data_IF_641875314059
#
_entry.id   IF_641875314059
#
_cell.length_a   1.000
_cell.length_b   1.000
_cell.length_c   1.000
_cell.angle_alpha   90.00
_cell.angle_beta   90.00
_cell.angle_gamma   90.00
#
_symmetry.space_group_name_H-M   'P 1'
#
loop_
_entity.id
_entity.type
_entity.pdbx_description
1 polymer ?
#
# COMPACT_ATOMS: atom_id res chain seq x y z
N UNK A 1 -29.75 5.78 80.54
CA UNK A 1 -31.15 5.49 79.07
C UNK A 1 -31.19 6.08 77.66
N UNK A 2 -29.96 7.42 77.51
CA UNK A 2 -29.80 7.78 76.10
C UNK A 2 -28.60 7.65 75.77
N UNK A 3 -27.87 6.48 75.79
CA UNK A 3 -26.36 5.78 75.39
C UNK A 3 -27.06 4.64 74.59
N UNK A 4 -28.16 3.58 75.09
CA UNK A 4 -28.13 2.99 74.10
C UNK A 4 -29.05 3.13 73.17
N UNK A 5 -29.68 4.26 73.15
CA UNK A 5 -30.32 4.73 71.65
C UNK A 5 -29.81 4.68 70.40
N UNK A 6 -28.56 5.48 70.83
CA UNK A 6 -27.60 6.10 69.66
C UNK A 6 -26.82 4.41 69.23
N UNK A 7 -26.36 3.79 69.68
CA UNK A 7 -26.03 2.30 69.70
C UNK A 7 -26.61 1.59 68.76
N UNK A 8 -28.53 1.71 69.04
CA UNK A 8 -29.07 1.26 68.35
C UNK A 8 -29.06 1.78 66.86
N UNK A 9 -29.47 3.00 67.35
CA UNK A 9 -29.89 3.68 65.71
C UNK A 9 -28.29 3.03 64.69
N UNK A 10 -27.29 3.47 65.49
CA UNK A 10 -25.87 3.02 64.42
C UNK A 10 -25.53 2.02 63.92
N UNK A 11 -26.38 1.04 64.71
CA UNK A 11 -26.51 -0.46 64.16
C UNK A 11 -27.32 -0.60 63.16
N UNK A 12 -28.55 -0.58 63.36
CA UNK A 12 -29.65 -0.28 62.16
C UNK A 12 -29.27 0.74 60.95
N UNK A 13 -28.53 1.93 60.90
CA UNK A 13 -27.93 2.60 59.54
C UNK A 13 -26.47 1.72 58.89
N UNK A 14 -25.72 1.18 59.54
CA UNK A 14 -25.05 0.11 59.25
C UNK A 14 -25.67 -1.09 58.50
N UNK A 15 -26.73 -1.42 59.45
CA UNK A 15 -26.94 -2.87 58.61
C UNK A 15 -28.29 -2.43 57.37
N UNK A 16 -28.28 -1.02 57.11
CA UNK A 16 -28.99 -0.72 56.04
C UNK A 16 -28.03 -0.36 54.70
N UNK A 17 -26.48 0.18 55.29
CA UNK A 17 -26.21 -0.05 54.26
C UNK A 17 -25.49 -1.48 53.80
N UNK A 18 -25.19 -1.55 54.62
CA UNK A 18 -25.04 -3.39 54.28
C UNK A 18 -26.05 -3.65 53.58
N UNK A 19 -26.94 -3.45 53.40
CA UNK A 19 -28.54 -4.88 53.02
C UNK A 19 -28.34 -3.94 51.55
N UNK A 20 -27.69 -1.98 51.11
CA UNK A 20 -28.47 -1.47 50.01
C UNK A 20 -27.02 -1.07 49.05
N UNK A 21 -25.87 -1.50 49.57
CA UNK A 21 -24.57 -0.94 49.24
C UNK A 21 -23.94 -2.64 47.94
N UNK A 22 -24.98 -3.59 48.59
CA UNK A 22 -24.81 -4.99 48.16
C UNK A 22 -25.04 -5.18 46.31
N UNK A 23 -26.02 -4.03 45.95
CA UNK A 23 -26.19 -4.25 44.20
C UNK A 23 -25.09 -4.22 43.55
N UNK A 24 -24.21 -4.99 43.42
CA UNK A 24 -23.19 -4.37 41.91
C UNK A 24 -24.06 -3.87 40.92
N UNK A 25 -22.70 -2.86 40.96
CA UNK A 25 -23.72 -1.73 39.43
C UNK A 25 -23.83 -2.82 38.48
N UNK A 26 -25.71 -3.10 37.83
CA UNK A 26 -26.04 -3.48 36.73
C UNK A 26 -24.90 -2.88 35.97
N UNK A 27 -23.96 -3.68 35.81
CA UNK A 27 -23.80 -4.46 33.89
C UNK A 27 -25.52 -4.48 33.41
N UNK A 28 -25.62 -3.02 32.77
CA UNK A 28 -26.52 -3.65 31.35
C UNK A 28 -25.71 -4.91 30.74
N UNK A 29 -25.84 -6.26 30.71
CA UNK A 29 -25.16 -7.19 30.31
C UNK A 29 -26.55 -7.69 29.33
N UNK A 30 -26.66 -6.83 28.06
CA UNK A 30 -27.22 -6.88 27.20
C UNK A 30 -26.68 -8.18 26.93
N UNK A 31 -27.57 -9.31 26.14
CA UNK A 31 -26.70 -9.92 25.38
C UNK A 31 -26.46 -9.63 23.88
N UNK A 32 -24.96 -10.19 24.39
CA UNK A 32 -24.08 -9.33 22.90
C UNK A 32 -24.50 -10.80 21.87
N UNK A 33 -26.01 -10.87 21.25
CA UNK A 33 -25.92 -11.59 20.62
C UNK A 33 -24.82 -11.83 18.96
N UNK A 34 -23.27 -12.38 19.21
CA UNK A 34 -22.98 -12.35 17.91
C UNK A 34 -23.52 -13.12 17.03
N UNK A 35 -24.19 -13.19 16.01
CA UNK A 35 -24.60 -13.54 14.92
C UNK A 35 -23.45 -13.19 13.68
N UNK A 36 -23.37 -14.06 13.37
CA UNK A 36 -22.14 -14.29 12.00
C UNK A 36 -23.51 -13.73 10.85
N UNK A 37 -23.44 -12.36 10.33
CA UNK A 37 -24.13 -11.87 9.16
C UNK A 37 -23.18 -12.41 7.79
N UNK A 38 -23.48 -13.88 7.01
CA UNK A 38 -23.27 -13.63 5.16
C UNK A 38 -24.26 -12.91 4.59
N UNK A 39 -23.01 -11.94 3.70
CA UNK A 39 -23.26 -11.28 2.71
C UNK A 39 -23.42 -11.93 1.48
N UNK A 40 -24.10 -12.66 0.93
CA UNK A 40 -24.40 -13.02 -0.43
C UNK A 40 -24.29 -12.44 -1.75
N UNK A 41 -23.86 -10.55 -1.53
CA UNK A 41 -23.66 -9.70 -2.00
C UNK A 41 -22.76 -8.73 -1.58
N UNK A 42 -21.60 -8.49 -2.25
CA UNK A 42 -21.10 -7.24 -1.02
C UNK A 42 -21.59 -5.79 -0.34
N UNK A 43 -21.14 -5.53 0.53
CA UNK A 43 -21.68 -4.32 1.65
C UNK A 43 -21.60 -3.48 1.17
N UNK A 44 -22.90 -2.89 0.52
CA UNK A 44 -22.54 -1.24 -0.19
C UNK A 44 -22.71 -0.56 1.07
N UNK A 45 -21.87 0.50 1.30
CA UNK A 45 -21.88 1.38 2.11
C UNK A 45 -22.42 2.37 2.13
N UNK A 46 -23.88 2.84 2.79
CA UNK A 46 -24.52 3.80 2.46
C UNK A 46 -24.44 5.23 3.04
N UNK A 47 -24.68 6.16 3.16
CA UNK A 47 -24.59 7.18 3.58
C UNK A 47 -24.78 7.38 5.19
N UNK A 48 -25.24 6.68 5.81
CA UNK A 48 -25.76 6.30 7.51
C UNK A 48 -24.59 4.90 7.87
N UNK A 49 -23.90 4.30 7.13
CA UNK A 49 -23.10 3.34 7.57
C UNK A 49 -22.42 4.00 8.67
N UNK A 50 -22.46 3.49 9.79
CA UNK A 50 -21.19 3.44 10.75
C UNK A 50 -20.36 3.09 10.86
N UNK A 51 -19.23 3.76 10.09
CA UNK A 51 -17.88 3.64 9.49
C UNK A 51 -17.25 2.99 10.59
N UNK A 52 -17.06 1.92 10.28
CA UNK A 52 -15.77 1.26 10.95
C UNK A 52 -14.27 1.63 10.48
N UNK A 53 -14.24 3.18 10.63
CA UNK A 53 -13.30 3.88 10.34
C UNK A 53 -12.32 3.97 11.98
N UNK A 54 -11.47 3.10 12.20
CA UNK A 54 -10.78 4.18 13.53
C UNK A 54 -10.17 5.37 12.98
N UNK A 55 -9.84 6.19 14.23
CA UNK A 55 -10.03 7.61 13.78
C UNK A 55 -8.32 7.82 13.29
N UNK A 56 -7.61 6.88 12.70
CA UNK A 56 -6.76 6.65 11.63
C UNK A 56 -6.82 7.10 10.22
N UNK A 57 -7.87 7.37 9.40
CA UNK A 57 -8.82 7.77 8.34
C UNK A 57 -8.61 6.87 7.44
N UNK A 58 -7.64 4.92 7.94
CA UNK A 58 -7.30 4.68 7.25
C UNK A 58 -8.17 3.69 6.87
N UNK A 59 -8.87 2.71 5.28
CA UNK A 59 -9.17 1.96 5.20
C UNK A 59 -8.58 0.61 5.66
N UNK A 60 -8.64 0.53 6.85
CA UNK A 60 -8.61 -1.25 7.61
C UNK A 60 -9.74 -2.31 6.69
N UNK A 61 -9.61 -2.28 5.68
CA UNK A 61 -10.68 -3.51 4.96
C UNK A 61 -10.02 -4.90 5.67
N UNK A 62 -10.22 -4.86 7.03
CA UNK A 62 -10.42 -6.28 7.16
C UNK A 62 -10.96 -7.21 6.63
N UNK A 63 -10.54 -7.82 5.56
CA UNK A 63 -11.69 -9.30 4.80
C UNK A 63 -11.29 -9.76 5.82
N UNK A 64 -12.51 -9.84 6.96
CA UNK A 64 -12.75 -10.16 8.18
C UNK A 64 -12.57 -11.91 8.16
N UNK A 65 -11.68 -12.43 9.12
CA UNK A 65 -11.42 -13.98 9.08
C UNK A 65 -9.87 -14.53 8.92
N UNK A 66 -8.98 -13.23 8.77
CA UNK A 66 -7.68 -13.54 9.47
C UNK A 66 -7.01 -12.11 9.62
N UNK A 67 -6.17 -12.25 10.58
CA UNK A 67 -5.08 -11.27 10.70
C UNK A 67 -3.81 -11.44 9.45
N UNK A 68 -4.30 -11.00 8.12
CA UNK A 68 -3.87 -11.36 7.09
C UNK A 68 -2.60 -10.15 7.15
N UNK A 69 -1.02 -11.01 7.32
CA UNK A 69 -0.31 -11.13 7.15
C UNK A 69 -0.29 -10.08 5.89
N UNK A 70 -0.23 -8.63 5.23
CA UNK A 70 -0.06 -8.48 4.06
C UNK A 70 1.50 -9.20 3.75
N UNK A 71 0.99 -10.01 2.70
CA UNK A 71 2.59 -10.57 2.45
C UNK A 71 3.19 -9.41 1.59
N UNK A 72 3.98 -9.68 2.13
CA UNK A 72 5.54 -8.53 2.31
C UNK A 72 5.88 -8.35 0.59
N UNK A 73 4.89 -8.88 -0.38
CA UNK A 73 5.19 -9.55 -1.87
C UNK A 73 3.35 -9.13 -2.30
N UNK A 74 3.81 -9.22 -3.77
CA UNK A 74 2.67 -8.79 -4.70
C UNK A 74 2.92 -10.29 -5.63
N UNK A 75 2.19 -11.23 -5.53
CA UNK A 75 1.80 -12.29 -6.22
C UNK A 75 0.92 -11.82 -7.42
N UNK A 76 1.19 -12.27 -8.60
CA UNK A 76 0.51 -12.04 -9.72
C UNK A 76 0.51 -13.50 -10.50
N UNK A 77 -0.49 -13.72 -10.69
CA UNK A 77 -1.20 -14.73 -11.12
C UNK A 77 -0.38 -16.38 -10.96
N UNK A 78 -0.35 -16.37 -9.33
CA UNK A 78 0.68 -17.51 -8.78
C UNK A 78 2.45 -17.37 -8.83
N UNK A 79 2.54 -16.43 -10.03
CA UNK A 79 4.23 -16.47 -10.09
C UNK A 79 5.32 -16.13 -8.49
N UNK A 80 6.28 -15.99 -9.03
CA UNK A 80 7.22 -15.29 -8.23
C UNK A 80 6.56 -14.23 -7.47
N UNK A 81 6.76 -13.74 -6.43
CA UNK A 81 6.21 -12.69 -5.89
C UNK A 81 6.83 -11.42 -5.60
N UNK A 82 6.83 -9.83 -6.35
CA UNK A 82 7.38 -9.06 -6.37
C UNK A 82 7.81 -8.18 -5.00
N UNK A 83 9.19 -8.70 -4.45
CA UNK A 83 9.83 -8.15 -3.36
C UNK A 83 10.09 -6.36 -3.55
N UNK A 84 10.53 -5.84 -4.85
CA UNK A 84 10.25 -4.33 -4.83
C UNK A 84 10.11 -4.19 -5.98
N UNK A 85 10.22 -2.71 -6.35
CA UNK A 85 10.18 -2.01 -7.67
C UNK A 85 11.34 -1.22 -7.69
N UNK A 86 11.83 -0.83 -8.14
CA UNK A 86 13.31 -0.44 -8.20
C UNK A 86 12.81 0.33 -9.38
N UNK A 87 13.15 1.84 -9.32
CA UNK A 87 13.49 3.03 -10.28
C UNK A 87 14.59 4.21 -10.30
N UNK A 88 14.91 4.86 -11.16
CA UNK A 88 16.13 5.28 -10.91
C UNK A 88 16.07 6.25 -12.62
N UNK A 89 16.53 7.83 -12.59
CA UNK A 89 16.71 8.20 -13.26
C UNK A 89 18.40 8.96 -13.85
N UNK A 90 18.47 9.63 -15.03
CA UNK A 90 19.92 10.13 -15.27
C UNK A 90 19.44 11.03 -16.40
N UNK A 91 20.38 11.99 -16.70
CA UNK A 91 20.27 13.07 -17.86
C UNK A 91 20.90 11.96 -18.66
N UNK A 92 20.08 12.65 -20.16
CA UNK A 92 20.82 12.05 -21.29
C UNK A 92 20.89 12.71 -22.58
N UNK A 93 21.55 13.23 -23.16
CA UNK A 93 21.51 13.86 -24.55
C UNK A 93 21.99 13.11 -25.67
N UNK A 94 21.02 12.25 -26.54
CA UNK A 94 21.50 11.23 -27.70
C UNK A 94 22.25 11.96 -28.69
N UNK A 95 23.39 11.83 -29.15
CA UNK A 95 23.72 12.65 -30.28
C UNK A 95 22.45 12.10 -31.53
N UNK A 96 22.63 13.15 -32.15
CA UNK A 96 21.92 12.76 -33.81
C UNK A 96 22.23 11.91 -34.07
N UNK A 97 20.42 11.27 -34.58
CA UNK A 97 20.81 9.67 -35.40
C UNK A 97 20.26 9.69 -36.67
N UNK A 98 21.16 9.36 -37.79
CA UNK A 98 20.59 8.94 -38.70
C UNK A 98 19.53 7.67 -38.92
N UNK A 99 18.70 7.92 -39.84
CA UNK A 99 17.37 6.74 -39.99
C UNK A 99 18.14 5.58 -39.52
N UNK A 100 17.72 4.40 -38.92
CA UNK A 100 18.00 3.27 -38.36
C UNK A 100 18.83 3.57 -37.31
N UNK A 101 19.18 4.12 -37.06
CA UNK A 101 20.58 4.60 -36.67
C UNK A 101 20.05 4.29 -35.23
N UNK A 102 21.33 4.11 -34.05
CA UNK A 102 21.31 3.44 -32.49
C UNK A 102 22.04 4.26 -31.98
N UNK A 103 21.64 3.82 -30.43
CA UNK A 103 22.62 4.82 -29.63
C UNK A 103 21.94 4.26 -28.43
N UNK A 104 22.92 3.72 -27.19
CA UNK A 104 23.02 3.19 -25.69
C UNK A 104 23.24 4.25 -24.43
N UNK A 105 22.50 4.02 -23.34
CA UNK A 105 23.53 4.37 -22.37
C UNK A 105 22.81 3.67 -20.95
N UNK A 106 23.88 3.23 -20.47
CA UNK A 106 23.57 2.75 -18.80
C UNK A 106 23.19 3.61 -18.10
N UNK A 107 22.76 3.00 -17.37
CA UNK A 107 21.74 3.73 -15.96
C UNK A 107 21.74 2.87 -14.64
N UNK A 108 22.54 2.95 -13.88
CA UNK A 108 22.76 2.20 -12.57
C UNK A 108 21.69 2.22 -11.65
N UNK A 109 21.25 1.23 -11.83
CA UNK A 109 19.65 0.73 -10.99
C UNK A 109 19.98 -0.24 -10.13
N UNK A 110 20.64 -0.06 -8.61
CA UNK A 110 20.91 -0.87 -7.63
C UNK A 110 19.83 -2.29 -7.19
N UNK A 111 20.55 -3.37 -7.02
CA UNK A 111 19.68 -4.48 -6.62
C UNK A 111 18.88 -5.11 -7.71
N UNK A 112 18.79 -4.70 -8.86
CA UNK A 112 18.48 -5.30 -10.30
C UNK A 112 19.29 -6.40 -10.83
N UNK A 113 18.41 -7.69 -11.41
CA UNK A 113 18.85 -8.63 -11.53
C UNK A 113 18.64 -8.75 -12.90
N UNK A 114 20.01 -9.66 -13.45
CA UNK A 114 19.85 -9.63 -15.18
C UNK A 114 18.55 -10.81 -15.35
N UNK A 115 17.91 -10.13 -16.56
CA UNK A 115 16.29 -11.16 -16.79
C UNK A 115 15.21 -10.42 -16.21
N UNK A 116 15.17 -9.75 -15.70
CA UNK A 116 14.20 -9.04 -14.84
C UNK A 116 13.64 -8.00 -15.98
N UNK A 117 12.33 -7.68 -16.48
CA UNK A 117 11.38 -6.75 -17.04
C UNK A 117 11.80 -5.19 -16.74
N UNK A 118 12.19 -4.37 -17.78
CA UNK A 118 12.55 -3.07 -17.13
C UNK A 118 11.93 -2.33 -18.36
N UNK A 119 10.89 -0.95 -17.60
CA UNK A 119 10.60 0.08 -18.61
C UNK A 119 11.54 1.50 -18.74
N UNK A 120 11.35 1.39 -19.72
CA UNK A 120 11.89 3.31 -19.84
C UNK A 120 11.19 4.21 -20.27
N UNK A 121 11.44 5.35 -20.06
CA UNK A 121 10.89 6.41 -20.79
C UNK A 121 12.10 8.09 -21.03
N UNK A 122 11.74 8.59 -21.31
CA UNK A 122 12.69 10.09 -21.96
C UNK A 122 11.72 11.07 -21.58
N UNK A 123 12.41 11.84 -21.19
CA UNK A 123 11.11 13.67 -21.04
C UNK A 123 11.48 14.11 -22.37
N UNK A 124 12.58 14.17 -23.14
CA UNK A 124 12.35 15.30 -24.26
C UNK A 124 11.47 13.75 -25.68
N UNK A 125 11.44 13.16 -25.44
CA UNK A 125 10.81 11.96 -26.23
C UNK A 125 9.30 12.34 -26.53
N UNK A 126 8.86 13.51 -26.74
CA UNK A 126 7.54 14.26 -26.97
C UNK A 126 6.93 13.66 -28.54
N UNK A 127 7.41 13.32 -29.56
CA UNK A 127 7.11 13.01 -30.86
C UNK A 127 6.66 11.29 -31.34
N UNK A 128 5.63 10.86 -30.85
CA UNK A 128 5.09 9.60 -31.12
C UNK A 128 5.55 9.01 -32.98
N UNK A 129 6.26 7.57 -32.58
CA UNK A 129 6.47 6.97 -33.73
C UNK A 129 7.49 7.17 -34.40
N UNK A 130 8.51 8.47 -34.36
CA UNK A 130 9.79 8.68 -34.62
C UNK A 130 10.72 7.18 -34.00
N UNK A 131 11.00 6.84 -32.80
CA UNK A 131 11.37 6.11 -32.45
C UNK A 131 11.25 5.26 -31.75
N UNK A 132 12.28 4.19 -31.18
CA UNK A 132 11.98 2.86 -30.24
C UNK A 132 13.01 3.20 -29.01
N UNK A 133 12.10 2.94 -27.97
CA UNK A 133 13.21 2.93 -26.65
C UNK A 133 13.15 1.43 -25.80
N UNK A 134 14.52 0.91 -25.99
CA UNK A 134 14.36 -0.56 -25.46
C UNK A 134 14.96 -0.44 -24.29
N UNK A 135 14.75 -1.03 -23.05
CA UNK A 135 15.70 -1.44 -21.81
C UNK A 135 15.85 -2.64 -21.43
N UNK A 136 17.49 -3.22 -21.35
CA UNK A 136 17.62 -4.71 -20.67
C UNK A 136 18.06 -4.08 -19.25
N UNK A 137 18.00 -5.63 -18.65
CA UNK A 137 18.99 -5.42 -17.23
C UNK A 137 20.27 -5.98 -17.79
N UNK A 138 21.28 -5.09 -18.47
CA UNK A 138 22.45 -5.96 -18.66
C UNK A 138 23.16 -6.67 -18.24
N UNK A 139 23.42 -6.42 -16.98
CA UNK A 139 24.11 -6.59 -15.63
C UNK A 139 23.41 -6.23 -14.25
N UNK A 140 24.13 -6.92 -13.54
CA UNK A 140 23.50 -7.00 -11.83
C UNK A 140 23.63 -5.39 -11.76
N UNK A 141 22.58 -4.50 -10.91
CA UNK A 141 22.47 -2.86 -10.48
C UNK A 141 23.10 -2.44 -11.63
N UNK A 142 22.79 -2.77 -13.01
CA UNK A 142 23.06 -2.16 -14.76
C UNK A 142 21.56 -2.68 -15.32
N UNK A 143 21.14 -1.41 -15.60
CA UNK A 143 20.07 -1.17 -17.04
C UNK A 143 20.60 -0.74 -17.96
N UNK A 144 20.65 -0.81 -19.36
CA UNK A 144 21.45 -0.61 -20.91
C UNK A 144 19.83 -0.28 -21.55
N UNK A 145 20.11 1.35 -21.50
CA UNK A 145 18.73 1.43 -22.76
C UNK A 145 19.18 1.95 -23.72
N UNK A 146 18.46 1.24 -24.94
CA UNK A 146 18.46 1.72 -26.66
C UNK A 146 17.43 2.46 -27.26
N UNK A 147 18.02 3.32 -27.65
CA UNK A 147 17.13 3.94 -28.66
C UNK A 147 17.70 3.95 -30.13
N UNK A 148 16.53 3.74 -30.44
CA UNK A 148 16.27 3.04 -32.01
C UNK A 148 15.33 4.47 -32.70
N UNK A 149 16.19 4.85 -33.71
CA UNK A 149 15.83 6.00 -34.69
C UNK A 149 14.91 5.04 -36.26
N UNK A 150 13.54 5.61 -36.54
CA UNK A 150 12.64 4.78 -37.10
C UNK A 150 11.84 5.67 -38.11
N UNK A 151 12.32 6.96 -37.98
CA UNK A 151 11.53 8.20 -38.26
C UNK A 151 11.36 8.25 -40.11
N UNK A 152 12.45 7.72 -40.49
CA UNK A 152 12.58 7.95 -41.78
C UNK A 152 13.64 8.85 -42.38
N UNK A 153 14.10 9.66 -41.67
CA UNK A 153 15.32 10.89 -41.31
C UNK A 153 16.32 10.65 -40.28
N UNK A 154 16.61 11.98 -40.39
CA UNK A 154 17.78 12.10 -39.00
C UNK A 154 16.98 12.39 -37.59
N UNK A 155 16.99 11.98 -36.78
CA UNK A 155 16.01 12.22 -35.07
C UNK A 155 17.26 13.17 -34.87
N UNK A 156 16.96 14.35 -34.42
CA UNK A 156 17.58 14.95 -33.08
C UNK A 156 16.88 15.44 -31.59
N UNK A 157 17.21 14.40 -30.63
CA UNK A 157 16.18 14.89 -29.38
C UNK A 157 17.13 15.92 -28.52
N UNK A 158 16.34 16.66 -28.44
CA UNK A 158 16.80 17.56 -27.23
C UNK A 158 17.19 17.04 -25.96
N UNK A 159 18.04 17.30 -24.96
CA UNK A 159 19.07 16.80 -23.69
C UNK A 159 17.54 16.54 -22.82
N UNK A 160 16.99 15.24 -22.21
CA UNK A 160 16.48 14.77 -21.27
C UNK A 160 16.89 14.43 -20.17
N UNK A 161 15.54 13.97 -19.29
CA UNK A 161 16.04 13.02 -18.01
C UNK A 161 15.04 11.57 -18.27
N UNK A 162 16.38 10.88 -18.19
CA UNK A 162 15.63 8.99 -18.80
C UNK A 162 15.54 8.59 -17.45
N UNK A 163 14.31 8.17 -17.30
CA UNK A 163 13.57 7.30 -16.23
C UNK A 163 13.53 5.53 -16.33
N UNK A 164 13.86 5.06 -15.83
CA UNK A 164 13.80 3.48 -16.15
C UNK A 164 13.80 3.16 -14.62
N UNK A 165 12.29 1.76 -14.96
CA UNK A 165 11.95 1.12 -13.64
C UNK A 165 12.04 -0.39 -13.64
N UNK A 166 12.20 -1.07 -12.72
CA UNK A 166 12.26 -3.00 -12.99
C UNK A 166 11.75 -3.12 -11.88
N UNK A 167 10.78 -4.90 -11.90
CA UNK A 167 10.63 -5.39 -10.87
C UNK A 167 11.92 -6.05 -10.00
N UNK A 168 12.11 -6.16 -9.03
CA UNK A 168 12.24 -7.26 -7.92
C UNK A 168 12.13 -8.39 -7.68
N UNK A 169 11.91 -9.51 -7.95
CA UNK A 169 11.33 -10.74 -7.24
C UNK A 169 11.83 -11.25 -6.12
#
# INVERSE_FOLDING_TARGET
MKKYKIVLLVVAVVALVWLFGLFPSGQLGGLVESRNVYFRAGIRGGPSATQIIDSSGVWKGAVSGTTGAFSTSLGVGGGTAIAAILSNTTTWNPDSLANNGTTTKDVTLANSTVGSPCVVGLSSATSSGAYFLGCVISANGTSTVTLLNVSGGTLDLANGTLRVTTFKY
#
